data_IF_556024328080
#
_entry.id   IF_556024328080
#
_cell.length_a   1.000
_cell.length_b   1.000
_cell.length_c   1.000
_cell.angle_alpha   90.00
_cell.angle_beta   90.00
_cell.angle_gamma   90.00
#
_symmetry.space_group_name_H-M   'P 1'
#
loop_
_entity.id
_entity.type
_entity.pdbx_description
1 polymer ?
#
# COMPACT_ATOMS: atom_id res chain seq x y z
N UNK A 1 24.13 -24.45 7.34
CA UNK A 1 24.04 -24.00 7.87
C UNK A 1 23.93 -22.22 7.15
N UNK A 2 25.10 -22.13 6.18
CA UNK A 2 25.06 -20.45 5.54
C UNK A 2 23.63 -20.55 4.96
N UNK A 3 23.21 -21.51 4.18
CA UNK A 3 21.87 -21.13 3.59
C UNK A 3 21.01 -20.53 4.23
N UNK A 4 20.32 -20.94 5.74
CA UNK A 4 20.13 -20.91 6.56
C UNK A 4 20.10 -19.23 6.97
N UNK A 5 21.48 -18.72 7.55
CA UNK A 5 21.86 -17.67 7.57
C UNK A 5 21.22 -16.52 6.42
N UNK A 6 21.75 -16.87 5.26
CA UNK A 6 21.11 -16.04 3.92
C UNK A 6 19.60 -16.03 3.75
N UNK A 7 18.84 -17.42 3.90
CA UNK A 7 17.34 -17.35 4.10
C UNK A 7 16.95 -16.25 5.23
N UNK A 8 17.43 -16.19 6.46
CA UNK A 8 16.90 -14.51 7.20
C UNK A 8 17.71 -13.57 7.80
N UNK A 9 18.53 -13.51 6.21
CA UNK A 9 19.28 -12.38 6.69
C UNK A 9 18.18 -11.04 6.28
N UNK A 10 17.41 -11.26 5.41
CA UNK A 10 16.52 -10.40 4.47
C UNK A 10 14.81 -10.62 4.62
N UNK A 11 14.22 -9.73 5.02
CA UNK A 11 12.43 -10.12 5.22
C UNK A 11 12.30 -8.93 4.36
N UNK A 12 10.95 -9.55 3.58
CA UNK A 12 10.68 -8.79 2.47
C UNK A 12 10.45 -7.12 3.20
N UNK A 13 10.63 -6.42 2.11
CA UNK A 13 10.30 -5.06 2.13
C UNK A 13 8.94 -4.33 1.13
N UNK A 14 8.80 -3.61 1.27
CA UNK A 14 7.34 -2.74 1.17
C UNK A 14 7.08 -2.88 0.11
N UNK A 15 8.18 -2.34 -0.91
CA UNK A 15 8.25 -2.65 -2.67
C UNK A 15 8.38 -3.73 -2.65
N UNK A 16 8.76 -5.18 -2.74
CA UNK A 16 8.96 -6.51 -3.15
C UNK A 16 7.89 -6.91 -3.51
N UNK A 17 7.00 -7.56 -4.41
CA UNK A 17 5.92 -8.38 -4.44
C UNK A 17 6.05 -10.00 -3.84
N UNK A 18 5.06 -10.48 -3.29
CA UNK A 18 5.11 -11.63 -2.30
C UNK A 18 5.61 -13.00 -3.54
N UNK A 19 5.16 -12.53 -5.00
CA UNK A 19 5.72 -13.65 -6.12
C UNK A 19 7.03 -13.60 -5.73
N UNK A 20 7.49 -12.33 -5.77
CA UNK A 20 8.93 -12.33 -6.28
C UNK A 20 10.03 -12.93 -4.81
N UNK A 21 9.37 -12.29 -3.51
CA UNK A 21 10.20 -12.81 -2.61
C UNK A 21 9.86 -14.27 -2.07
N UNK A 22 8.66 -14.60 -2.65
CA UNK A 22 8.48 -16.60 -2.20
C UNK A 22 9.51 -17.25 -3.24
N UNK A 23 9.55 -16.61 -4.19
CA UNK A 23 10.44 -17.29 -5.63
C UNK A 23 11.64 -17.41 -4.46
N UNK A 24 12.24 -16.16 -4.39
CA UNK A 24 13.78 -16.57 -3.67
C UNK A 24 13.82 -17.43 -2.69
N UNK A 25 13.15 -16.92 -1.72
CA UNK A 25 13.49 -17.50 -0.55
C UNK A 25 13.02 -19.88 -0.85
N UNK A 26 12.15 -19.90 -1.66
CA UNK A 26 12.06 -21.36 -2.29
C UNK A 26 13.21 -21.70 -3.57
N UNK A 27 13.91 -20.43 -4.21
CA UNK A 27 15.26 -21.29 -4.60
C UNK A 27 16.42 -21.36 -3.68
N UNK A 28 16.02 -20.64 -2.49
CA UNK A 28 17.31 -20.69 -1.65
C UNK A 28 16.96 -22.36 -0.56
N UNK A 29 15.39 -22.63 -0.20
CA UNK A 29 14.97 -23.46 0.42
C UNK A 29 15.40 -25.19 -0.44
N UNK A 30 15.76 -24.56 -2.17
CA UNK A 30 15.50 -25.95 -2.57
C UNK A 30 16.76 -26.14 -3.30
N UNK A 31 18.20 -25.25 -2.29
CA UNK A 31 19.79 -25.54 -1.85
C UNK A 31 19.92 -26.42 -0.69
N UNK A 32 19.13 -26.68 0.34
CA UNK A 32 18.81 -27.94 1.41
C UNK A 32 18.47 -29.38 0.94
N UNK A 33 19.23 -30.03 1.37
CA UNK A 33 19.18 -31.67 1.10
C UNK A 33 17.78 -31.49 1.28
N UNK A 34 17.18 -32.49 0.18
CA UNK A 34 15.87 -33.14 -0.33
C UNK A 34 15.63 -34.20 0.97
N UNK A 35 14.19 -33.56 1.21
CA UNK A 35 13.43 -34.21 2.46
C UNK A 35 13.78 -33.95 3.94
N UNK A 36 14.75 -32.88 3.38
CA UNK A 36 15.08 -31.89 5.01
C UNK A 36 13.72 -31.31 5.62
N UNK A 37 12.68 -30.66 4.84
CA UNK A 37 11.96 -29.95 5.00
C UNK A 37 10.38 -30.19 4.57
N UNK A 38 9.32 -30.22 5.53
CA UNK A 38 7.60 -30.63 4.39
C UNK A 38 7.39 -29.18 4.16
N UNK A 39 6.82 -28.95 3.24
CA UNK A 39 6.26 -27.38 3.01
C UNK A 39 5.23 -26.48 3.93
N UNK A 40 5.02 -27.45 5.23
CA UNK A 40 5.05 -26.95 6.26
C UNK A 40 5.91 -25.85 6.89
N UNK A 41 6.90 -27.00 7.44
CA UNK A 41 8.06 -26.39 7.51
C UNK A 41 8.59 -25.20 6.95
N UNK A 42 9.15 -25.44 5.57
CA UNK A 42 9.15 -24.57 4.57
C UNK A 42 8.08 -23.20 4.77
N UNK A 43 6.84 -23.39 5.14
CA UNK A 43 6.36 -21.97 5.43
C UNK A 43 6.38 -21.27 6.40
N UNK A 44 6.43 -22.15 7.52
CA UNK A 44 6.80 -21.40 9.23
C UNK A 44 8.02 -20.38 8.92
N UNK A 45 9.30 -20.83 7.98
CA UNK A 45 10.21 -20.14 7.96
C UNK A 45 10.14 -18.79 7.71
N UNK A 46 9.32 -19.15 5.79
CA UNK A 46 9.23 -18.04 5.28
C UNK A 46 8.08 -17.04 5.58
N UNK A 47 7.24 -17.42 6.51
CA UNK A 47 6.35 -16.64 6.70
C UNK A 47 6.96 -15.31 7.82
N UNK A 48 7.60 -15.43 8.89
CA UNK A 48 8.68 -15.12 9.79
C UNK A 48 9.39 -13.85 8.43
N UNK A 49 9.59 -13.83 7.47
CA UNK A 49 10.08 -12.90 6.88
C UNK A 49 9.04 -12.41 6.24
N UNK A 50 7.74 -12.64 5.74
CA UNK A 50 7.18 -11.70 5.26
C UNK A 50 6.87 -10.50 5.79
N UNK A 51 6.11 -9.47 4.88
CA UNK A 51 6.21 -8.05 5.41
C UNK A 51 4.70 -7.96 6.20
N UNK A 52 4.58 -7.08 7.11
CA UNK A 52 3.65 -6.95 8.05
C UNK A 52 2.29 -7.15 7.16
N UNK A 53 2.45 -6.44 6.20
CA UNK A 53 0.44 -6.17 5.25
C UNK A 53 0.38 -7.60 4.62
N UNK A 54 1.05 -8.56 4.75
CA UNK A 54 0.59 -9.98 4.24
C UNK A 54 0.38 -10.18 5.76
N UNK A 55 0.58 -10.29 6.81
CA UNK A 55 0.80 -11.02 8.22
C UNK A 55 -0.72 -10.80 9.42
N UNK A 56 -0.91 -9.34 8.91
CA UNK A 56 -1.98 -8.92 9.20
C UNK A 56 -3.46 -9.00 8.75
N UNK A 57 -3.23 -9.89 7.39
CA UNK A 57 -4.24 -9.75 6.53
C UNK A 57 -4.35 -11.50 6.50
N UNK A 58 -3.56 -12.38 6.51
CA UNK A 58 -3.64 -14.12 6.59
C UNK A 58 -3.03 -14.59 7.91
N UNK A 59 -3.74 -15.07 8.63
CA UNK A 59 -2.58 -16.07 9.55
C UNK A 59 -2.55 -17.22 9.35
N UNK A 60 -1.36 -17.45 9.68
CA UNK A 60 -0.29 -18.57 9.44
C UNK A 60 -1.24 -20.26 9.30
N UNK A 61 -2.39 -19.84 10.32
CA UNK A 61 -3.17 -21.41 10.36
C UNK A 61 -3.71 -21.54 9.51
N UNK A 62 -4.30 -20.73 8.53
CA UNK A 62 -5.13 -20.49 7.27
C UNK A 62 -4.21 -21.00 5.90
N UNK A 63 -2.91 -21.33 6.16
CA UNK A 63 -1.78 -21.73 5.11
C UNK A 63 -1.79 -22.90 5.56
N UNK A 64 -1.42 -23.93 4.33
CA UNK A 64 -0.90 -25.15 4.44
C UNK A 64 0.01 -25.51 2.80
N UNK A 65 -0.26 -24.84 1.97
CA UNK A 65 0.83 -24.53 0.50
C UNK A 65 0.95 -23.25 0.41
N UNK A 66 2.45 -23.14 -0.39
CA UNK A 66 2.60 -21.75 -1.28
C UNK A 66 1.45 -21.00 -1.93
N UNK A 67 1.09 -21.93 -2.50
CA UNK A 67 0.12 -21.90 -3.99
C UNK A 67 -1.00 -20.61 -3.04
N UNK A 68 -1.74 -21.24 -2.09
CA UNK A 68 -2.50 -20.11 -0.83
C UNK A 68 -2.28 -19.23 -0.45
N UNK A 69 -0.67 -19.11 0.23
CA UNK A 69 -0.24 -17.81 0.34
C UNK A 69 -0.01 -17.04 -0.68
N UNK A 70 0.56 -17.45 -1.94
CA UNK A 70 0.44 -16.50 -3.11
C UNK A 70 -0.79 -15.60 -3.63
N UNK A 71 -2.29 -16.81 -3.56
CA UNK A 71 -3.21 -16.20 -3.91
C UNK A 71 -3.64 -15.27 -2.78
N UNK A 72 -4.08 -15.64 -1.66
CA UNK A 72 -4.25 -14.79 -0.90
C UNK A 72 -3.17 -13.37 -0.60
N UNK A 73 -2.11 -13.30 -1.21
CA UNK A 73 -1.02 -12.02 -1.25
C UNK A 73 -1.18 -11.48 -2.31
N UNK A 74 -1.61 -12.26 -3.58
CA UNK A 74 -2.05 -11.09 -4.50
C UNK A 74 -3.28 -10.26 -4.60
N UNK A 75 -3.87 -10.78 -3.86
CA UNK A 75 -5.56 -10.32 -3.39
C UNK A 75 -5.25 -8.65 -2.63
N UNK A 76 -3.93 -9.06 -1.54
CA UNK A 76 -3.46 -8.28 -0.70
C UNK A 76 -3.25 -6.79 -1.31
N UNK A 77 -2.42 -6.95 -2.05
CA UNK A 77 -1.68 -6.47 -3.25
C UNK A 77 -2.25 -5.71 -3.97
N UNK A 78 -3.06 -6.18 -4.46
CA UNK A 78 -4.43 -5.50 -5.27
C UNK A 78 -5.22 -4.49 -4.54
N UNK A 79 -5.85 -4.76 -3.51
CA UNK A 79 -6.51 -4.03 -3.14
C UNK A 79 -5.84 -3.06 -2.17
N UNK A 80 -4.62 -3.40 -1.66
CA UNK A 80 -3.74 -1.92 -1.72
C UNK A 80 -3.41 -0.74 -2.54
N UNK A 81 -3.21 -1.48 -3.81
CA UNK A 81 -3.10 -0.71 -5.20
C UNK A 81 -4.47 0.38 -5.00
N UNK A 82 -5.40 -0.30 -4.72
CA UNK A 82 -7.12 0.17 -5.11
C UNK A 82 -7.26 1.39 -3.86
N UNK A 83 -6.64 1.11 -2.92
CA UNK A 83 -6.72 2.28 -1.60
C UNK A 83 -6.08 3.43 -2.12
N UNK A 84 -4.08 2.97 -1.85
CA UNK A 84 -3.55 3.80 -2.37
C UNK A 84 -4.04 4.65 -3.92
N UNK A 85 -4.84 4.30 -5.17
CA UNK A 85 -5.37 4.95 -6.04
C UNK A 85 -6.63 5.57 -5.43
N UNK A 86 -7.73 5.42 -4.31
CA UNK A 86 -8.70 6.51 -4.26
C UNK A 86 -7.72 7.09 -3.22
N UNK A 87 -6.86 6.88 -1.96
CA UNK A 87 -6.30 7.85 -1.81
C UNK A 87 -5.43 9.16 -2.15
N UNK A 88 -4.92 8.99 -3.48
CA UNK A 88 -4.34 9.73 -3.96
C UNK A 88 -4.57 10.30 -5.74
N UNK A 89 -5.94 9.70 -5.35
CA UNK A 89 -6.45 10.18 -6.64
C UNK A 89 -7.36 11.99 -6.26
N UNK A 90 -7.66 12.71 -6.87
CA UNK A 90 -8.01 13.86 -6.61
C UNK A 90 -9.36 14.36 -5.94
N UNK A 91 -9.21 14.19 -4.68
CA UNK A 91 -9.99 14.23 -3.28
C UNK A 91 -11.02 14.84 -3.98
N UNK A 92 -11.82 13.73 -4.23
CA UNK A 92 -13.73 14.43 -4.98
C UNK A 92 -14.51 14.79 -3.74
N UNK A 93 -14.53 15.81 -3.52
CA UNK A 93 -14.85 16.37 -2.03
C UNK A 93 -14.61 17.69 -2.03
N UNK A 94 -13.69 18.22 -2.48
CA UNK A 94 -13.21 19.83 -1.61
C UNK A 94 -13.94 20.87 -3.33
N UNK A 95 -15.00 20.65 -3.74
CA UNK A 95 -15.28 22.12 -4.52
C UNK A 95 -14.18 23.26 -3.88
N UNK A 96 -13.06 23.52 -3.46
CA UNK A 96 -12.56 24.71 -3.29
C UNK A 96 -13.97 25.55 -3.62
N UNK A 97 -14.44 26.19 -2.63
CA UNK A 97 -15.10 27.55 -2.93
C UNK A 97 -14.24 28.23 -3.27
N UNK A 98 -14.78 28.99 -4.55
CA UNK A 98 -13.81 30.29 -4.94
C UNK A 98 -13.55 31.25 -3.95
N UNK A 99 -13.01 31.53 -3.53
CA UNK A 99 -12.76 33.01 -2.49
C UNK A 99 -12.15 34.27 -3.25
N UNK A 100 -12.97 35.66 -2.82
CA UNK A 100 -12.84 36.69 -3.12
C UNK A 100 -11.75 36.89 -2.86
N UNK A 101 -10.71 37.21 -3.88
CA UNK A 101 -9.68 38.44 -3.59
C UNK A 101 -9.32 39.83 -2.60
N UNK A 102 -10.67 40.41 -2.94
CA UNK A 102 -10.97 41.85 -2.39
C UNK A 102 -11.47 41.63 -1.01
N UNK A 103 -12.09 40.74 -0.74
CA UNK A 103 -13.03 40.60 0.74
C UNK A 103 -12.76 39.42 1.16
N UNK A 104 -11.69 38.64 0.73
CA UNK A 104 -11.60 36.98 1.30
C UNK A 104 -12.82 36.14 1.67
N UNK A 105 -14.32 36.78 1.46
CA UNK A 105 -15.30 35.76 1.63
C UNK A 105 -15.32 34.43 0.17
N UNK A 106 -15.71 33.34 1.26
CA UNK A 106 -16.04 32.37 0.06
C UNK A 106 -17.40 32.41 -0.55
N UNK A 107 -17.46 31.89 -1.68
CA UNK A 107 -18.38 32.03 -2.30
C UNK A 107 -19.36 32.82 -3.25
N UNK A 108 -18.05 33.98 -4.37
CA UNK A 108 -17.57 34.92 -4.79
C UNK A 108 -16.57 34.90 -5.50
N UNK A 109 -16.12 35.41 -6.45
CA UNK A 109 -15.01 35.99 -7.51
C UNK A 109 -14.76 37.12 -7.33
N UNK A 110 -13.62 37.99 -7.53
CA UNK A 110 -13.60 39.73 -7.15
C UNK A 110 -14.50 40.19 -7.92
N UNK A 111 -14.76 39.59 -9.44
CA UNK A 111 -15.57 40.78 -10.53
C UNK A 111 -17.35 40.43 -9.72
N UNK A 112 -17.58 39.83 -9.09
CA UNK A 112 -19.01 39.20 -8.05
C UNK A 112 -18.19 39.61 -6.79
N UNK A 113 -17.78 40.48 -6.28
CA UNK A 113 -18.01 41.04 -4.90
C UNK A 113 -18.62 42.48 -5.02
N UNK A 114 -19.72 42.33 -3.85
CA UNK A 114 -20.41 43.40 -4.14
C UNK A 114 -20.18 44.32 -3.18
N UNK A 115 -18.97 44.46 -2.06
CA UNK A 115 -18.44 45.16 -1.25
C UNK A 115 -17.37 45.88 -2.18
N UNK A 116 -16.65 45.54 -3.08
CA UNK A 116 -16.08 46.55 -4.13
C UNK A 116 -17.13 46.98 -5.33
N UNK A 117 -18.22 46.79 -5.26
CA UNK A 117 -18.79 47.38 -6.50
C UNK A 117 -19.74 48.45 -5.32
N UNK A 118 -19.67 48.34 -3.60
CA UNK A 118 -20.07 49.77 -3.30
C UNK A 118 -18.90 50.70 -3.15
N UNK A 119 -17.47 50.04 -3.45
CA UNK A 119 -16.57 51.18 -3.22
C UNK A 119 -16.39 51.56 -4.30
N UNK A 120 -16.79 51.24 -5.52
CA UNK A 120 -16.18 52.11 -6.55
C UNK A 120 -17.51 53.20 -6.87
N UNK A 121 -18.63 52.53 -6.61
CA UNK A 121 -20.23 53.48 -7.05
C UNK A 121 -19.67 55.05 -5.75
N UNK A 122 -18.86 54.76 -4.46
CA UNK A 122 -18.86 56.23 -3.56
C UNK A 122 -17.58 56.74 -4.05
N UNK A 123 -16.99 56.40 -5.26
CA UNK A 123 -15.69 57.78 -5.46
C UNK A 123 -15.70 57.86 -6.93
N UNK A 124 -16.95 58.06 -7.23
CA UNK A 124 -17.83 58.96 -8.50
C UNK A 124 -18.53 60.42 -8.12
#
# INVERSE_FOLDING_TARGET
>A
YQIYLEIFENQQRDNVPIDTFVCQKRALLAQLPEGRHDEETELDLVYGLLNIKYRKNILRQDLKTFRELLEKGRIIEHNNLEVEAEQNGPMRGSKRTKRCTHCNFRGHTYEECRKRKSANEGNE
#
